data_IF_875262932179
#
_entry.id   IF_875262932179
#
_cell.length_a   1.000
_cell.length_b   1.000
_cell.length_c   1.000
_cell.angle_alpha   90.00
_cell.angle_beta   90.00
_cell.angle_gamma   90.00
#
_symmetry.space_group_name_H-M   'P 1'
#
loop_
_entity.id
_entity.type
_entity.pdbx_description
1 polymer ?
#
# COMPACT_ATOMS: atom_id res chain seq x y z
N UNK A 1 -12.45 17.65 3.89
CA UNK A 1 -13.72 16.98 3.46
C UNK A 1 -13.65 15.28 3.11
N UNK A 2 -14.13 14.78 4.24
CA UNK A 2 -14.45 12.99 4.85
C UNK A 2 -15.40 12.58 3.41
N UNK A 3 -14.55 12.27 2.53
CA UNK A 3 -15.97 11.20 2.14
C UNK A 3 -15.53 9.42 2.42
N UNK A 4 -17.07 9.27 3.31
CA UNK A 4 -17.23 8.08 3.66
C UNK A 4 -17.38 6.94 2.10
N UNK A 5 -16.44 6.46 2.33
CA UNK A 5 -16.55 5.44 0.81
C UNK A 5 -17.26 4.52 1.64
N UNK A 6 -18.22 4.54 0.36
CA UNK A 6 -19.26 3.33 0.62
C UNK A 6 -19.95 2.24 -0.53
N UNK A 7 -19.38 0.68 -0.27
CA UNK A 7 -19.14 -0.06 -1.62
C UNK A 7 -20.76 0.18 -2.07
N UNK A 8 -21.07 0.02 -3.53
CA UNK A 8 -21.98 -0.34 -3.68
C UNK A 8 -21.98 -2.04 -3.57
N UNK A 9 -23.35 -2.20 -3.46
CA UNK A 9 -23.07 -4.10 -3.13
C UNK A 9 -23.34 -4.28 -4.72
N UNK A 10 -22.90 -5.57 -5.00
CA UNK A 10 -22.72 -6.23 -6.16
C UNK A 10 -24.10 -6.95 -5.91
N UNK A 11 -24.71 -7.13 -7.45
CA UNK A 11 -26.04 -7.62 -7.97
C UNK A 11 -26.36 -8.70 -6.87
N UNK A 12 -25.49 -9.93 -6.44
CA UNK A 12 -25.78 -10.79 -5.43
C UNK A 12 -25.75 -10.41 -3.87
N UNK A 13 -26.01 -9.41 -3.40
CA UNK A 13 -26.18 -8.89 -1.92
C UNK A 13 -27.25 -9.37 -1.31
N UNK A 14 -27.40 -9.44 -0.59
CA UNK A 14 -29.30 -9.72 -0.02
C UNK A 14 -29.48 -8.14 0.19
N UNK A 15 -30.91 -7.91 -0.32
CA UNK A 15 -31.31 -6.38 0.28
C UNK A 15 -32.12 -6.07 0.64
N UNK A 16 -31.21 -5.77 2.40
CA UNK A 16 -31.42 -5.43 3.81
C UNK A 16 -30.08 -5.18 4.48
N UNK A 17 -29.74 -3.70 4.73
CA UNK A 17 -29.85 -3.07 5.72
C UNK A 17 -28.30 -2.93 5.96
N UNK A 18 -26.92 -2.29 5.20
CA UNK A 18 -26.37 -1.88 6.40
C UNK A 18 -26.64 -2.30 7.73
N UNK A 19 -25.79 -3.49 8.74
CA UNK A 19 -24.40 -3.26 8.50
C UNK A 19 -24.02 -4.53 8.53
N UNK A 20 -22.76 -4.74 7.67
CA UNK A 20 -22.20 -6.06 7.35
C UNK A 20 -23.13 -6.78 7.83
N UNK A 21 -22.06 -8.19 6.68
CA UNK A 21 -23.08 -9.25 6.25
C UNK A 21 -22.57 -10.10 8.27
N UNK A 22 -23.60 -11.08 8.19
CA UNK A 22 -23.49 -11.94 9.50
C UNK A 22 -22.11 -12.29 9.40
N UNK A 23 -21.68 -12.27 10.69
CA UNK A 23 -20.16 -12.85 11.42
C UNK A 23 -19.92 -13.82 10.93
N UNK A 24 -20.85 -14.94 10.63
CA UNK A 24 -20.12 -16.13 9.48
C UNK A 24 -20.31 -16.36 8.14
N UNK A 25 -20.55 -15.07 7.84
CA UNK A 25 -20.38 -14.37 6.07
C UNK A 25 -18.88 -14.89 5.68
N UNK A 26 -18.42 -15.66 5.42
CA UNK A 26 -17.26 -15.83 4.08
C UNK A 26 -17.50 -16.02 2.79
N UNK A 27 -16.72 -15.20 1.75
CA UNK A 27 -16.96 -15.55 0.36
C UNK A 27 -16.02 -16.79 0.04
N UNK A 28 -16.53 -17.63 -1.05
CA UNK A 28 -15.99 -18.50 -1.33
C UNK A 28 -13.97 -18.18 -1.85
N UNK A 29 -12.84 -19.15 -0.95
CA UNK A 29 -11.19 -18.61 -1.46
C UNK A 29 -10.97 -18.99 -2.62
N UNK A 30 -10.69 -18.47 -3.71
CA UNK A 30 -9.62 -19.64 -4.10
C UNK A 30 -7.87 -19.12 -3.68
N UNK A 31 -7.39 -20.12 -3.67
CA UNK A 31 -5.96 -20.32 -3.40
C UNK A 31 -5.15 -20.67 -4.45
N UNK A 32 -4.12 -19.91 -4.92
CA UNK A 32 -3.13 -20.86 -5.75
C UNK A 32 -2.59 -21.93 -5.00
N UNK A 33 -2.12 -22.72 -5.97
CA UNK A 33 -1.19 -24.07 -5.22
C UNK A 33 -0.05 -23.57 -4.69
N UNK A 34 0.22 -24.06 -3.37
CA UNK A 34 1.19 -24.08 -2.96
C UNK A 34 2.32 -24.25 -3.85
N UNK A 35 3.40 -23.20 -3.37
CA UNK A 35 5.10 -23.43 -3.96
C UNK A 35 5.89 -24.27 -3.75
N UNK A 36 6.11 -25.11 -4.19
CA UNK A 36 7.58 -25.96 -3.80
C UNK A 36 8.46 -25.32 -3.49
N UNK A 37 8.95 -24.53 -2.25
CA UNK A 37 9.95 -23.49 -1.98
C UNK A 37 11.52 -24.20 -2.22
N UNK A 38 11.66 -26.00 -1.59
CA UNK A 38 12.59 -26.61 -2.10
C UNK A 38 13.19 -26.58 -3.49
N UNK A 39 12.59 -26.23 -4.83
CA UNK A 39 13.09 -26.16 -6.14
C UNK A 39 13.59 -24.56 -6.52
N UNK A 40 12.83 -23.53 -5.23
CA UNK A 40 13.33 -22.36 -5.96
C UNK A 40 15.16 -22.36 -5.60
N UNK A 41 15.61 -21.84 -6.50
CA UNK A 41 16.67 -20.62 -6.85
C UNK A 41 16.88 -19.44 -5.93
N UNK A 42 17.53 -19.33 -5.13
CA UNK A 42 17.04 -18.10 -4.24
C UNK A 42 17.87 -16.71 -5.16
N UNK A 43 19.09 -17.13 -5.92
CA UNK A 43 19.41 -16.34 -6.77
C UNK A 43 18.97 -15.97 -7.84
N UNK A 44 18.39 -16.56 -8.59
CA UNK A 44 17.47 -16.38 -9.85
C UNK A 44 16.46 -15.79 -9.87
N UNK A 45 15.84 -16.39 -8.38
CA UNK A 45 14.38 -15.79 -8.09
C UNK A 45 13.93 -14.29 -7.82
N UNK A 46 15.50 -14.12 -7.10
CA UNK A 46 15.93 -12.19 -6.93
C UNK A 46 16.04 -11.39 -7.76
N UNK A 47 16.82 -11.79 -9.06
CA UNK A 47 17.12 -11.34 -9.98
C UNK A 47 15.79 -11.05 -10.62
N UNK A 48 15.22 -12.24 -10.62
CA UNK A 48 13.63 -12.02 -11.47
C UNK A 48 12.68 -11.34 -10.78
N UNK A 49 12.65 -11.31 -9.26
CA UNK A 49 12.09 -10.56 -8.62
C UNK A 49 12.25 -8.72 -9.20
N UNK A 50 14.04 -8.59 -9.07
CA UNK A 50 14.55 -7.12 -9.12
C UNK A 50 13.94 -6.96 -10.11
N UNK A 51 13.94 -7.23 -11.29
CA UNK A 51 13.99 -7.23 -12.95
C UNK A 51 12.22 -6.87 -13.21
N UNK A 52 11.09 -7.09 -12.07
CA UNK A 52 9.89 -7.90 -12.72
C UNK A 52 9.73 -6.24 -12.35
N UNK A 53 8.33 -5.85 -13.61
CA UNK A 53 8.21 -3.95 -13.83
C UNK A 53 7.35 -3.57 -12.92
N UNK A 54 6.69 -4.15 -12.01
CA UNK A 54 6.18 -3.22 -10.49
C UNK A 54 7.53 -2.78 -9.04
N UNK A 55 8.29 -3.98 -9.88
CA UNK A 55 9.75 -3.72 -8.39
C UNK A 55 10.83 -2.94 -9.20
N UNK A 56 11.19 -3.31 -10.51
CA UNK A 56 12.38 -2.52 -11.03
C UNK A 56 12.24 -1.08 -10.94
N UNK A 57 13.52 -0.08 -11.07
CA UNK A 57 13.92 1.24 -10.83
C UNK A 57 12.98 2.01 -12.03
N UNK A 58 12.10 3.29 -11.94
CA UNK A 58 11.32 3.84 -12.35
C UNK A 58 12.12 5.19 -12.05
N UNK A 59 13.60 5.23 -11.84
CA UNK A 59 13.82 6.94 -12.04
C UNK A 59 14.10 7.69 -12.69
N UNK A 60 13.52 7.16 -14.59
CA UNK A 60 13.54 7.59 -15.97
C UNK A 60 11.70 8.75 -15.46
N UNK A 61 11.21 8.10 -15.20
CA UNK A 61 9.77 8.92 -14.87
C UNK A 61 9.78 9.72 -13.80
N UNK A 62 10.97 9.93 -13.16
CA UNK A 62 10.84 11.16 -11.97
C UNK A 62 11.95 12.37 -12.83
N UNK A 63 12.45 12.07 -13.81
CA UNK A 63 13.52 13.06 -14.63
C UNK A 63 12.99 13.41 -15.71
N UNK A 64 11.78 12.97 -16.41
CA UNK A 64 11.12 13.17 -17.31
C UNK A 64 10.16 14.78 -17.15
N UNK A 65 9.67 14.37 -16.06
CA UNK A 65 8.16 15.53 -15.50
C UNK A 65 8.64 16.47 -14.26
N UNK A 66 7.71 17.55 -13.56
CA UNK A 66 8.46 18.65 -12.48
C UNK A 66 8.65 17.06 -11.90
N UNK A 67 9.38 17.93 -10.66
CA UNK A 67 10.15 17.39 -9.60
C UNK A 67 9.39 17.56 -8.34
N UNK A 68 9.43 19.24 -8.25
CA UNK A 68 8.79 19.34 -7.21
C UNK A 68 7.86 20.93 -7.65
N UNK A 69 7.02 21.38 -6.73
CA UNK A 69 6.24 22.21 -7.30
C UNK A 69 5.58 23.17 -6.26
N UNK A 70 5.78 24.93 -5.78
CA UNK A 70 5.49 25.44 -4.61
C UNK A 70 6.64 26.04 -3.99
N UNK A 71 7.27 25.08 -3.36
CA UNK A 71 8.61 25.76 -2.93
C UNK A 71 8.84 25.29 -1.71
N UNK A 72 7.51 24.61 -0.77
CA UNK A 72 7.34 24.38 0.23
C UNK A 72 7.94 22.88 0.51
N UNK A 73 8.68 22.07 -0.49
CA UNK A 73 9.00 20.84 -0.20
C UNK A 73 10.69 20.86 0.74
N UNK A 74 10.38 20.10 2.10
CA UNK A 74 12.01 19.86 2.67
C UNK A 74 12.63 18.50 2.02
N UNK A 75 12.05 17.78 1.68
CA UNK A 75 12.39 16.32 1.15
C UNK A 75 11.95 16.03 -0.19
N UNK A 76 13.20 16.72 -1.41
CA UNK A 76 13.10 15.93 -2.43
C UNK A 76 12.93 14.69 -3.04
N UNK A 77 12.60 14.22 -4.19
CA UNK A 77 12.44 12.99 -5.25
C UNK A 77 14.39 12.45 -4.90
N UNK A 78 14.94 13.56 -5.20
CA UNK A 78 16.28 12.77 -5.60
C UNK A 78 16.93 13.15 -4.03
N UNK A 79 18.12 12.16 -3.82
CA UNK A 79 18.49 12.32 -2.35
C UNK A 79 19.81 12.82 -2.23
N UNK A 80 20.76 13.76 -1.50
CA UNK A 80 21.73 13.54 -0.90
C UNK A 80 22.44 14.45 -2.46
N UNK A 81 23.90 14.43 -1.83
CA UNK A 81 24.51 15.04 -2.82
C UNK A 81 24.80 14.27 -4.30
N UNK A 82 24.67 13.40 -4.15
CA UNK A 82 24.85 12.28 -5.70
C UNK A 82 23.15 12.55 -6.26
N UNK A 83 22.39 13.31 -5.57
CA UNK A 83 20.55 13.08 -6.50
C UNK A 83 20.27 11.67 -6.65
N UNK A 84 20.72 11.05 -5.77
CA UNK A 84 19.69 9.54 -6.06
C UNK A 84 18.65 9.50 -5.91
N UNK A 85 17.44 8.67 -6.87
CA UNK A 85 16.41 8.57 -6.86
C UNK A 85 16.10 7.08 -6.38
N UNK A 86 14.97 6.99 -5.43
CA UNK A 86 14.06 7.77 -5.18
C UNK A 86 14.01 8.07 -4.05
N UNK A 87 13.22 8.71 -3.08
CA UNK A 87 13.19 9.54 -1.96
C UNK A 87 11.67 8.95 -1.96
N UNK A 88 11.51 7.62 -0.43
CA UNK A 88 10.05 7.11 -0.61
C UNK A 88 9.31 7.23 0.66
N UNK A 89 9.76 9.17 0.71
CA UNK A 89 9.34 9.41 1.86
C UNK A 89 9.44 11.66 1.28
N UNK A 90 8.13 12.05 0.85
CA UNK A 90 8.02 13.18 0.77
C UNK A 90 7.75 13.77 1.85
N UNK A 91 8.51 14.95 2.35
CA UNK A 91 8.32 16.05 3.41
C UNK A 91 7.83 17.43 3.01
N UNK A 92 7.17 18.05 3.08
CA UNK A 92 7.10 19.56 2.68
C UNK A 92 7.03 20.33 4.44
N UNK A 93 7.36 21.73 4.09
CA UNK A 93 7.00 22.09 5.03
C UNK A 93 5.15 23.01 5.25
N UNK A 94 4.53 23.26 6.45
CA UNK A 94 3.50 24.10 6.75
C UNK A 94 3.47 25.00 6.39
N UNK A 95 4.56 25.99 6.34
CA UNK A 95 4.67 27.41 5.84
C UNK A 95 6.15 27.83 5.70
N UNK A 96 6.82 29.03 5.24
CA UNK A 96 7.52 29.67 4.91
C UNK A 96 8.89 29.93 6.15
N UNK A 97 8.10 30.21 7.48
CA UNK A 97 8.67 30.20 8.35
C UNK A 97 8.43 29.14 10.04
N UNK A 98 9.54 28.64 9.97
CA UNK A 98 9.87 27.23 10.75
C UNK A 98 10.65 26.14 10.03
N UNK A 99 9.96 24.85 10.92
CA UNK A 99 10.16 23.55 10.45
C UNK A 99 9.02 22.56 10.41
N UNK A 100 7.75 23.35 11.07
CA UNK A 100 6.38 22.39 11.05
C UNK A 100 6.31 21.70 10.04
N UNK A 101 5.98 20.56 9.55
CA UNK A 101 5.37 20.11 8.43
C UNK A 101 4.68 19.10 8.22
N UNK A 102 4.84 18.09 7.10
CA UNK A 102 3.80 16.79 7.02
C UNK A 102 4.89 16.04 6.49
N UNK A 103 4.66 14.31 7.03
CA UNK A 103 5.66 13.67 6.28
C UNK A 103 4.62 12.77 5.63
N UNK A 104 4.90 11.72 4.36
CA UNK A 104 3.90 10.99 3.37
C UNK A 104 4.73 10.05 2.92
N UNK A 105 4.47 9.16 3.13
CA UNK A 105 4.99 7.61 2.59
C UNK A 105 3.59 6.57 1.77
N UNK A 106 3.91 6.01 1.07
CA UNK A 106 3.54 5.05 0.12
C UNK A 106 4.39 3.56 0.54
N UNK A 107 3.15 3.01 0.53
CA UNK A 107 3.42 1.33 0.74
C UNK A 107 3.01 0.35 -0.51
N UNK A 108 2.82 -0.21 -0.87
CA UNK A 108 2.37 -1.30 -2.13
C UNK A 108 3.17 -2.62 -2.10
N UNK A 109 2.40 -3.17 -2.58
CA UNK A 109 2.45 -5.34 -2.52
C UNK A 109 1.57 -6.03 -3.06
N UNK A 110 1.30 -5.46 -4.32
CA UNK A 110 0.04 -5.56 -5.74
C UNK A 110 0.52 -7.40 -5.92
N UNK A 111 1.66 -7.56 -6.34
CA UNK A 111 1.79 -9.15 -6.96
C UNK A 111 1.83 -9.83 -5.81
N UNK A 112 1.99 -9.51 -4.60
CA UNK A 112 2.32 -10.32 -3.15
C UNK A 112 0.40 -10.88 -2.85
N UNK A 113 -0.45 -10.07 -3.20
CA UNK A 113 -1.84 -10.49 -3.09
C UNK A 113 -2.52 -11.31 -3.75
N UNK A 114 -1.66 -11.47 -5.29
CA UNK A 114 -1.87 -13.25 -5.90
C UNK A 114 -1.92 -14.02 -4.89
N UNK A 115 -0.68 -14.09 -4.41
CA UNK A 115 -0.57 -15.33 -3.14
C UNK A 115 -1.47 -15.23 -1.81
N UNK A 116 -1.26 -14.17 -1.16
CA UNK A 116 -1.98 -13.74 0.40
C UNK A 116 -2.50 -12.11 0.34
N UNK A 117 -3.53 -12.08 0.10
CA UNK A 117 -3.90 -10.83 0.20
C UNK A 117 -3.79 -10.41 1.25
N UNK A 118 -3.86 -10.99 2.60
CA UNK A 118 -4.18 -10.39 3.35
C UNK A 118 -2.15 -10.29 4.29
N UNK A 119 -1.61 -11.29 3.42
CA UNK A 119 -0.21 -11.07 3.98
C UNK A 119 0.40 -9.85 2.88
N UNK A 120 -0.15 -9.64 1.60
CA UNK A 120 0.23 -8.42 1.02
C UNK A 120 -0.15 -6.84 1.47
N UNK A 121 -1.29 -6.91 2.36
CA UNK A 121 -1.84 -5.93 2.82
C UNK A 121 -1.16 -5.47 4.32
N UNK A 122 -0.71 -6.33 4.97
CA UNK A 122 0.03 -5.98 6.19
C UNK A 122 1.71 -5.36 5.84
N UNK A 123 1.81 -6.31 5.26
CA UNK A 123 3.07 -5.74 4.11
C UNK A 123 3.08 -4.40 3.58
N UNK A 124 2.52 -3.62 2.60
CA UNK A 124 2.24 -2.46 2.37
C UNK A 124 1.88 -1.85 3.20
N UNK A 125 1.33 -1.97 4.39
CA UNK A 125 1.29 -0.92 5.65
C UNK A 125 3.15 -0.93 6.49
N UNK A 126 3.45 -1.97 6.28
CA UNK A 126 4.57 -2.14 7.17
C UNK A 126 5.66 -1.78 6.30
N UNK A 127 5.99 -1.29 4.73
CA UNK A 127 6.46 -1.09 4.23
C UNK A 127 6.42 1.13 4.09
N UNK A 128 4.83 1.28 4.21
CA UNK A 128 4.46 2.76 4.34
C UNK A 128 5.02 3.35 5.45
N UNK A 129 5.09 2.31 6.87
CA UNK A 129 5.37 2.98 7.95
C UNK A 129 6.90 3.07 8.03
N UNK A 130 7.88 1.71 7.66
CA UNK A 130 9.64 1.82 7.12
C UNK A 130 9.99 3.16 6.46
N UNK A 131 8.92 3.69 5.41
CA UNK A 131 9.36 4.69 4.27
C UNK A 131 9.42 5.75 5.42
N UNK A 132 8.15 5.98 5.93
CA UNK A 132 7.89 7.30 7.18
C UNK A 132 8.73 7.52 8.14
N UNK A 133 9.61 6.20 8.26
CA UNK A 133 10.81 6.40 9.20
C UNK A 133 11.69 7.27 8.64
N UNK A 134 12.06 7.60 7.41
CA UNK A 134 12.73 8.81 6.96
C UNK A 134 12.51 10.29 7.53
N UNK A 135 11.46 10.36 7.89
CA UNK A 135 11.15 11.82 8.52
C UNK A 135 10.95 11.36 10.37
N UNK A 136 11.13 12.27 10.85
CA UNK A 136 11.28 12.69 12.40
C UNK A 136 9.73 12.54 13.15
N UNK A 137 8.88 11.78 12.99
CA UNK A 137 7.20 11.42 13.40
C UNK A 137 7.53 10.98 14.66
N UNK A 138 7.16 11.72 16.07
CA UNK A 138 7.05 11.69 17.41
C UNK A 138 6.63 9.97 17.56
N UNK A 139 5.46 9.68 17.35
CA UNK A 139 5.11 7.78 17.76
C UNK A 139 3.72 7.86 16.56
N UNK A 140 3.51 6.39 16.48
CA UNK A 140 2.72 5.66 15.75
C UNK A 140 1.30 6.67 15.88
N UNK A 141 0.51 6.57 17.20
CA UNK A 141 -0.57 7.62 17.31
C UNK A 141 -0.81 8.96 15.98
N UNK A 142 0.39 9.33 15.43
CA UNK A 142 0.77 10.51 14.76
C UNK A 142 0.52 10.48 13.45
N UNK A 143 0.38 8.96 12.88
CA UNK A 143 0.49 8.28 11.71
C UNK A 143 -1.08 8.15 11.33
N UNK A 144 -1.69 8.88 9.96
CA UNK A 144 -2.78 8.76 9.59
C UNK A 144 -2.55 7.92 8.31
N UNK A 145 -3.48 6.73 8.68
CA UNK A 145 -3.51 5.70 7.11
C UNK A 145 -4.64 6.25 6.41
N UNK A 146 -4.32 6.20 4.64
CA UNK A 146 -5.63 5.64 3.99
C UNK A 146 -5.14 4.99 3.27
N UNK A 147 -6.31 3.99 2.97
CA UNK A 147 -5.97 2.65 2.31
C UNK A 147 -7.08 2.69 1.01
N UNK A 148 -6.30 2.43 -0.64
CA UNK A 148 -6.82 1.95 -1.64
C UNK A 148 -6.50 0.99 -2.20
N UNK A 149 -7.99 0.08 -2.09
CA UNK A 149 -8.25 -1.41 -2.37
C UNK A 149 -8.97 -1.07 -4.04
N UNK A 150 -7.94 -1.86 -4.69
CA UNK A 150 -7.92 -2.19 -6.23
C UNK A 150 -8.22 -3.71 -5.88
N UNK A 151 -9.07 -4.22 -6.69
CA UNK A 151 -9.47 -5.30 -6.29
C UNK A 151 -10.71 -5.71 -7.76
N UNK A 152 -11.02 -6.97 -8.26
CA UNK A 152 -11.43 -6.81 -9.50
C UNK A 152 -12.89 -7.73 -8.81
N UNK A 153 -13.72 -7.19 -7.87
CA UNK A 153 -14.59 -7.75 -7.02
C UNK A 153 -15.59 -8.36 -8.15
N UNK A 154 -16.25 -8.66 -7.52
CA UNK A 154 -17.36 -9.57 -8.34
C UNK A 154 -17.00 -11.22 -9.16
N UNK A 155 -15.56 -10.71 -9.24
CA UNK A 155 -15.07 -12.19 -9.90
C UNK A 155 -14.61 -13.30 -9.01
N UNK A 156 -14.55 -14.56 -9.08
CA UNK A 156 -14.23 -15.97 -8.16
C UNK A 156 -13.36 -15.39 -7.32
N UNK A 157 -13.10 -15.48 -6.12
CA UNK A 157 -12.00 -15.32 -5.13
C UNK A 157 -12.00 -14.23 -4.57
N UNK A 158 -12.42 -13.01 -5.59
CA UNK A 158 -11.69 -11.72 -5.34
C UNK A 158 -12.61 -11.43 -4.41
N UNK A 159 -13.61 -11.01 -4.08
CA UNK A 159 -14.19 -10.39 -2.98
C UNK A 159 -14.02 -11.15 -1.83
N UNK A 160 -13.53 -12.50 -1.60
CA UNK A 160 -13.02 -13.16 -0.83
C UNK A 160 -11.10 -12.30 0.13
N UNK A 161 -10.46 -12.24 -1.13
CA UNK A 161 -9.04 -11.66 -1.18
C UNK A 161 -9.54 -10.27 -0.36
N UNK A 162 -10.69 -9.61 -0.93
CA UNK A 162 -10.69 -8.10 -0.48
C UNK A 162 -10.95 -8.21 1.39
N UNK A 163 -12.06 -9.20 1.43
CA UNK A 163 -12.73 -8.48 2.45
C UNK A 163 -10.99 -9.47 3.61
N UNK A 164 -10.38 -10.20 3.50
CA UNK A 164 -9.60 -10.83 4.21
C UNK A 164 -8.38 -9.79 4.23
N UNK A 165 -8.27 -9.07 3.25
CA UNK A 165 -7.36 -8.00 3.67
C UNK A 165 -7.37 -6.91 4.09
N UNK A 166 -8.92 -6.25 4.12
CA UNK A 166 -9.40 -5.40 4.89
C UNK A 166 -9.57 -5.69 6.55
N UNK A 167 -9.83 -7.22 6.48
CA UNK A 167 -9.77 -7.55 7.74
C UNK A 167 -8.53 -7.65 8.54
N UNK A 168 -7.84 -8.07 7.66
CA UNK A 168 -6.50 -8.03 8.41
C UNK A 168 -5.60 -6.74 8.93
N UNK A 169 -6.19 -5.63 7.84
CA UNK A 169 -5.69 -4.07 8.46
C UNK A 169 -6.58 -3.43 9.80
N UNK A 170 -7.94 -3.90 9.71
CA UNK A 170 -8.86 -2.74 10.10
C UNK A 170 -9.13 -3.60 11.43
N UNK A 171 -8.46 -4.89 11.72
CA UNK A 171 -9.42 -5.89 12.48
C UNK A 171 -8.16 -6.14 13.58
N UNK A 172 -7.50 -6.38 12.44
CA UNK A 172 -5.79 -7.41 13.64
C UNK A 172 -4.83 -6.00 13.41
N UNK A 173 -4.30 -5.53 12.60
CA UNK A 173 -3.15 -4.55 12.56
C UNK A 173 -3.20 -3.35 13.02
N UNK A 174 -4.37 -2.52 12.47
CA UNK A 174 -4.38 -1.40 12.97
C UNK A 174 -6.23 -1.04 13.74
N UNK A 175 -6.23 -1.90 14.49
CA UNK A 175 -7.59 -1.31 15.85
C UNK A 175 -7.53 -0.26 16.14
#
# INVERSE_FOLDING_TARGET
FGSRWVPRPSATSPPTAWPWPPSSWKPAASRWPELDTATVDLHDAGLRVMAHPTVAAKNFLITIGDRSVGGLTARDQMVGPWQMPVADCAITFSGFDGFVGEAMAIGERTPLALLDAAAAARMAVGEAITNLCAAPVESLDRIKLSANWMAAAGHEGEDAKLFDAVEAIGMELCP
#
